data_IF_048803254608
#
_entry.id   IF_048803254608
#
_cell.length_a   1.000
_cell.length_b   1.000
_cell.length_c   1.000
_cell.angle_alpha   90.00
_cell.angle_beta   90.00
_cell.angle_gamma   90.00
#
_symmetry.space_group_name_H-M   'P 1'
#
loop_
_entity.id
_entity.type
_entity.pdbx_description
1 polymer ?
#
# COMPACT_ATOMS: atom_id res chain seq x y z
N UNK A 1 -9.04 18.22 3.75
CA UNK A 1 -7.67 17.54 3.89
C UNK A 1 -6.67 18.50 3.61
N UNK A 2 -6.48 18.55 2.52
CA UNK A 2 -5.06 20.11 2.10
C UNK A 2 -5.35 20.91 3.22
N UNK A 3 -6.46 21.88 3.36
CA UNK A 3 -6.33 22.87 3.65
C UNK A 3 -5.87 23.14 5.43
N UNK A 4 -6.34 21.90 5.99
CA UNK A 4 -6.10 21.11 7.31
C UNK A 4 -4.33 20.81 7.34
N UNK A 5 -4.14 20.25 6.52
CA UNK A 5 -2.26 20.08 6.23
C UNK A 5 -1.90 21.43 6.40
N UNK A 6 -2.20 22.09 5.26
CA UNK A 6 -1.44 23.37 5.49
C UNK A 6 -1.15 24.12 6.37
N UNK A 7 -2.49 24.68 7.41
CA UNK A 7 -2.92 25.48 8.71
C UNK A 7 -1.91 24.42 9.49
N UNK A 8 -1.99 22.90 9.79
CA UNK A 8 -1.03 22.50 11.15
C UNK A 8 0.12 23.08 11.75
N UNK A 9 0.37 23.79 11.21
CA UNK A 9 2.06 24.42 11.31
C UNK A 9 3.31 23.47 10.82
N UNK A 10 4.09 23.31 11.55
CA UNK A 10 5.33 22.32 11.73
C UNK A 10 5.01 21.00 11.30
N UNK A 11 5.36 20.16 10.23
CA UNK A 11 4.67 18.68 10.55
C UNK A 11 6.12 18.21 10.04
N UNK A 12 6.46 16.80 11.02
CA UNK A 12 7.36 16.31 10.62
C UNK A 12 6.99 14.77 9.36
N UNK A 13 5.86 15.22 9.68
CA UNK A 13 4.97 13.27 8.45
C UNK A 13 3.82 13.86 8.76
N UNK A 14 3.13 13.23 7.51
CA UNK A 14 1.82 12.97 6.79
C UNK A 14 1.38 11.42 6.84
N UNK A 15 0.52 11.11 8.23
CA UNK A 15 -0.21 9.88 7.71
C UNK A 15 -1.79 10.11 7.12
N UNK A 16 -1.93 9.04 5.99
CA UNK A 16 -3.18 8.67 5.73
C UNK A 16 -3.78 7.49 5.94
N UNK A 17 -5.40 7.27 6.52
CA UNK A 17 -5.98 6.19 6.27
C UNK A 17 -7.17 6.35 5.55
N UNK A 18 -7.02 5.89 4.33
CA UNK A 18 -7.38 5.71 2.87
C UNK A 18 -7.86 4.60 2.43
N UNK A 19 -9.32 4.33 1.62
CA UNK A 19 -9.58 2.67 1.15
C UNK A 19 -8.91 2.47 0.62
N UNK A 20 -8.14 3.26 -0.92
CA UNK A 20 -7.33 2.52 -1.95
C UNK A 20 -8.00 2.47 -3.28
N UNK A 21 -9.52 2.46 -3.41
CA UNK A 21 -10.44 2.15 -4.35
C UNK A 21 -11.46 2.96 -4.47
N UNK A 22 -11.19 4.16 -4.30
CA UNK A 22 -12.07 5.64 -4.54
C UNK A 22 -11.90 6.07 -6.05
N UNK A 23 -13.09 5.70 -6.41
CA UNK A 23 -13.27 6.57 -8.02
C UNK A 23 -13.99 7.52 -8.19
N UNK A 24 -13.73 8.90 -8.78
CA UNK A 24 -14.76 9.61 -8.98
C UNK A 24 -14.69 10.20 -10.25
N UNK A 25 -15.66 10.63 -10.60
CA UNK A 25 -15.88 11.05 -12.34
C UNK A 25 -14.74 11.61 -12.98
N UNK A 26 -13.77 12.66 -12.24
CA UNK A 26 -13.22 12.65 -13.21
C UNK A 26 -11.61 12.41 -12.87
N UNK A 27 -11.81 11.57 -12.13
CA UNK A 27 -10.49 11.06 -11.88
C UNK A 27 -10.51 9.16 -11.43
N UNK A 28 -10.06 8.54 -12.04
CA UNK A 28 -9.84 6.75 -11.98
C UNK A 28 -9.59 6.51 -10.70
N UNK A 29 -8.39 6.86 -10.60
CA UNK A 29 -7.55 7.21 -9.01
C UNK A 29 -7.78 8.06 -8.22
N UNK A 30 -8.78 8.37 -7.45
CA UNK A 30 -9.52 9.03 -6.26
C UNK A 30 -8.26 9.65 -5.35
N UNK A 31 -7.84 8.29 -4.87
CA UNK A 31 -6.39 8.63 -3.91
C UNK A 31 -5.59 8.67 -4.69
N UNK A 32 -4.96 8.68 -5.65
CA UNK A 32 -3.61 8.97 -6.33
C UNK A 32 -3.44 11.34 -6.72
N UNK A 33 -4.99 10.86 -7.14
CA UNK A 33 -5.36 12.65 -7.64
C UNK A 33 -5.69 13.16 -5.85
N UNK A 34 -5.97 12.42 -4.89
CA UNK A 34 -5.84 13.30 -3.40
C UNK A 34 -4.17 13.22 -3.05
N UNK A 35 -3.70 12.64 -3.20
CA UNK A 35 -1.88 12.24 -2.80
C UNK A 35 -1.34 13.10 -3.48
N UNK A 36 -1.47 13.52 -5.05
CA UNK A 36 -0.72 14.57 -5.65
C UNK A 36 -1.28 15.84 -5.03
N UNK A 37 -2.51 16.13 -4.57
CA UNK A 37 -2.71 17.27 -3.90
C UNK A 37 -1.99 17.58 -2.39
N UNK A 38 -2.23 16.50 -1.78
CA UNK A 38 -0.81 16.24 -0.77
C UNK A 38 0.07 16.96 -0.87
N UNK A 39 0.65 16.35 -1.99
CA UNK A 39 2.03 16.38 -1.95
C UNK A 39 2.62 18.09 -2.37
N UNK A 40 1.42 18.65 -3.49
CA UNK A 40 1.42 20.20 -3.37
C UNK A 40 1.65 21.02 -2.54
N UNK A 41 1.14 20.68 -1.50
CA UNK A 41 0.77 21.34 -0.11
C UNK A 41 2.19 20.68 0.83
N UNK A 42 2.84 19.93 1.24
CA UNK A 42 4.06 19.90 2.22
C UNK A 42 5.50 19.10 1.22
N UNK A 43 5.18 18.87 -0.04
CA UNK A 43 6.84 18.86 -0.49
C UNK A 43 6.88 17.74 -0.67
N UNK A 44 8.46 17.44 -2.42
CA UNK A 44 8.49 16.32 -1.60
C UNK A 44 9.32 15.43 -0.67
N UNK A 45 9.66 16.22 0.31
CA UNK A 45 10.57 15.41 1.25
C UNK A 45 9.85 15.20 2.48
N UNK A 46 8.85 15.82 2.86
CA UNK A 46 8.06 15.54 3.83
C UNK A 46 7.37 13.71 4.08
N UNK A 47 7.50 13.28 4.84
CA UNK A 47 7.06 11.72 5.06
C UNK A 47 6.02 11.20 4.52
N UNK A 48 5.23 10.58 3.70
CA UNK A 48 3.88 10.57 3.47
C UNK A 48 3.38 8.81 3.35
N UNK A 49 3.16 8.39 4.71
CA UNK A 49 2.45 6.92 4.21
C UNK A 49 1.20 6.87 4.53
N UNK A 50 0.47 5.98 4.14
CA UNK A 50 -0.94 5.58 3.98
C UNK A 50 -1.35 4.54 4.68
N UNK A 51 -2.13 3.78 5.01
CA UNK A 51 -2.67 2.60 5.35
C UNK A 51 -4.13 2.40 4.09
N UNK A 52 -4.40 1.25 3.63
CA UNK A 52 -5.05 1.16 2.67
C UNK A 52 -6.23 -0.50 3.05
N UNK A 53 -6.97 -0.32 2.27
CA UNK A 53 -7.90 -1.77 2.14
C UNK A 53 -7.13 -2.41 1.54
N UNK A 54 -7.51 -4.33 1.96
CA UNK A 54 -6.98 -5.11 1.00
C UNK A 54 -7.43 -4.92 0.13
N UNK A 55 -8.76 -4.48 -0.57
CA UNK A 55 -9.69 -4.65 -1.81
C UNK A 55 -8.70 -2.75 -2.74
N UNK A 56 -8.03 -2.65 -1.81
CA UNK A 56 -7.27 -1.13 -2.90
C UNK A 56 -6.85 -1.82 -4.64
N UNK A 57 -6.78 -0.86 -5.37
CA UNK A 57 -6.52 -0.89 -6.31
C UNK A 57 -5.14 0.04 -6.31
N UNK A 58 -4.34 -0.44 -5.93
CA UNK A 58 -3.05 0.31 -6.10
C UNK A 58 -2.45 0.31 -7.11
N UNK A 59 -2.16 1.69 -7.56
CA UNK A 59 -1.63 2.29 -8.81
C UNK A 59 -0.35 3.00 -8.45
N UNK A 60 0.53 3.07 -10.12
CA UNK A 60 1.89 3.43 -9.48
C UNK A 60 1.45 4.74 -9.11
N UNK A 61 0.78 6.07 -9.43
CA UNK A 61 0.78 7.19 -8.86
C UNK A 61 0.95 7.34 -7.34
N UNK A 62 0.14 6.30 -6.97
CA UNK A 62 -0.08 6.22 -5.11
C UNK A 62 0.98 5.67 -4.55
N UNK A 63 2.21 4.78 -5.54
CA UNK A 63 3.38 4.30 -5.08
C UNK A 63 4.31 5.38 -5.34
N UNK A 64 4.37 6.22 -6.54
CA UNK A 64 5.22 7.18 -6.34
C UNK A 64 5.17 8.55 -5.44
N UNK A 65 3.66 8.79 -4.86
CA UNK A 65 3.29 9.91 -4.35
C UNK A 65 3.74 9.32 -3.10
N UNK A 66 3.36 8.21 -2.28
CA UNK A 66 3.93 7.72 -0.92
C UNK A 66 5.16 7.48 -1.12
N UNK A 67 5.29 7.83 0.41
CA UNK A 67 7.21 7.05 0.75
C UNK A 67 6.86 5.81 1.25
N UNK A 68 5.71 5.27 1.42
CA UNK A 68 4.44 3.85 2.25
C UNK A 68 3.48 3.59 2.33
N UNK A 69 3.35 2.39 1.41
CA UNK A 69 1.99 2.09 1.82
C UNK A 69 1.86 0.73 3.01
N UNK A 70 1.03 0.69 3.57
CA UNK A 70 0.46 -0.70 4.27
C UNK A 70 -0.81 -1.12 3.84
N UNK A 71 -1.04 -2.41 3.95
CA UNK A 71 -2.69 -2.78 3.49
C UNK A 71 -2.72 -3.55 5.34
N UNK A 72 -4.55 -3.93 4.65
CA UNK A 72 -4.86 -4.80 5.63
C UNK A 72 -4.55 -6.26 5.18
N UNK A 73 -4.33 -7.01 6.38
CA UNK A 73 -4.32 -8.53 6.08
C UNK A 73 -4.95 -9.62 5.80
N UNK A 74 -6.25 -8.53 6.34
CA UNK A 74 -7.69 -9.69 7.44
C UNK A 74 -9.25 -9.37 5.98
N UNK A 75 -9.91 -10.04 5.39
CA UNK A 75 -11.21 -10.17 5.24
C UNK A 75 -12.35 -11.15 5.69
N UNK A 76 -13.25 -10.80 6.35
CA UNK A 76 -13.33 -9.76 6.96
C UNK A 76 -12.36 -8.99 7.34
N UNK A 77 -12.82 -7.50 7.41
CA UNK A 77 -11.54 -6.59 7.81
C UNK A 77 -11.66 -6.42 9.11
N UNK A 78 -10.67 -7.29 10.21
CA UNK A 78 -10.49 -7.33 11.54
C UNK A 78 -9.41 -6.58 11.91
N UNK A 79 -8.60 -6.09 11.46
CA UNK A 79 -6.83 -5.97 11.65
C UNK A 79 -6.83 -4.01 11.58
N UNK A 80 -7.81 -3.14 11.54
CA UNK A 80 -7.25 -1.88 11.03
C UNK A 80 -6.40 -1.39 11.84
N UNK A 81 -6.40 -1.73 13.55
CA UNK A 81 -5.54 -0.97 14.50
C UNK A 81 -4.28 -1.49 14.23
N UNK A 82 -4.21 -3.46 13.74
CA UNK A 82 -2.80 -3.36 13.46
C UNK A 82 -2.04 -2.70 12.11
N UNK A 83 -2.95 -2.42 11.66
CA UNK A 83 -2.42 -1.87 9.93
C UNK A 83 -1.82 -0.77 10.29
N UNK A 84 -2.68 0.40 11.14
CA UNK A 84 -2.07 1.32 11.31
C UNK A 84 -0.77 1.28 12.19
N UNK A 85 -0.98 0.22 13.06
CA UNK A 85 0.91 0.53 13.83
C UNK A 85 1.40 -0.10 12.90
N UNK A 86 1.61 -0.85 11.52
CA UNK A 86 2.32 -1.19 10.32
C UNK A 86 2.93 -0.29 10.02
N UNK A 87 1.83 0.96 9.60
CA UNK A 87 2.02 2.44 8.92
C UNK A 87 3.27 3.14 9.79
N UNK A 88 2.47 3.06 10.95
CA UNK A 88 3.16 3.86 11.86
C UNK A 88 4.67 3.21 11.79
N UNK A 89 4.92 2.51 12.04
CA UNK A 89 6.63 1.38 11.80
C UNK A 89 7.39 1.68 10.40
N UNK A 90 6.24 2.21 9.72
CA UNK A 90 7.21 2.15 8.58
C UNK A 90 7.34 3.53 8.13
N UNK A 91 6.65 4.38 8.68
CA UNK A 91 6.82 6.14 8.72
C UNK A 91 8.07 6.32 9.46
N UNK A 92 8.43 5.43 10.69
CA UNK A 92 9.77 5.99 11.51
C UNK A 92 10.79 5.74 10.85
N UNK A 93 10.58 4.56 10.40
CA UNK A 93 11.74 3.75 9.15
C UNK A 93 12.06 4.82 8.37
N UNK A 94 11.11 5.39 7.53
CA UNK A 94 11.10 6.37 6.30
C UNK A 94 12.11 8.22 7.05
N UNK A 95 11.33 8.36 8.35
CA UNK A 95 11.51 9.42 8.82
C UNK A 95 13.52 8.81 8.98
N UNK A 96 13.55 7.82 10.48
CA UNK A 96 15.14 7.82 10.50
C UNK A 96 15.88 7.10 9.29
N UNK A 97 15.46 6.69 8.21
CA UNK A 97 16.64 6.44 7.05
C UNK A 97 16.69 7.31 5.89
N UNK A 98 15.70 8.26 5.64
CA UNK A 98 15.46 8.89 4.62
C UNK A 98 14.78 8.40 3.64
N UNK A 99 14.48 8.56 2.42
CA UNK A 99 13.41 7.73 1.30
C UNK A 99 14.08 6.63 1.66
N UNK A 100 13.03 5.39 1.09
CA UNK A 100 13.17 3.96 1.11
C UNK A 100 13.24 3.44 -0.40
N UNK A 101 14.13 2.29 -0.46
CA UNK A 101 13.44 1.99 -1.58
C UNK A 101 11.82 1.13 -1.56
N UNK A 102 11.54 1.04 -2.97
CA UNK A 102 10.38 0.48 -3.48
C UNK A 102 10.14 -0.34 -4.16
N UNK A 103 9.40 -1.15 -4.36
CA UNK A 103 9.14 -2.28 -5.12
C UNK A 103 7.72 -2.31 -4.89
N UNK A 104 6.95 -2.29 -6.42
CA UNK A 104 5.72 -2.51 -6.91
C UNK A 104 5.35 -3.36 -8.01
N UNK A 105 4.42 -4.60 -8.01
CA UNK A 105 3.95 -5.75 -8.71
C UNK A 105 2.36 -5.68 -8.76
N UNK A 106 2.33 -5.73 -10.55
CA UNK A 106 0.65 -6.22 -10.68
C UNK A 106 0.53 -7.10 -11.52
N UNK A 107 -0.37 -8.01 -11.12
CA UNK A 107 -1.02 -8.96 -11.37
C UNK A 107 -1.88 -8.33 -12.85
N UNK A 108 -1.55 -9.82 -14.23
CA UNK A 108 -2.25 -9.60 -14.93
C UNK A 108 -3.74 -10.14 -15.15
N UNK A 109 -4.39 -10.67 -13.99
CA UNK A 109 -5.54 -10.76 -13.67
C UNK A 109 -6.59 -10.08 -12.77
N UNK A 110 -7.93 -10.14 -12.49
CA UNK A 110 -8.60 -9.77 -11.31
C UNK A 110 -8.31 -10.92 -10.48
N UNK A 111 -9.35 -10.69 -9.56
CA UNK A 111 -9.84 -12.20 -8.36
C UNK A 111 -11.19 -11.18 -8.31
N UNK A 112 -12.12 -12.23 -8.31
CA UNK A 112 -13.12 -11.85 -8.09
C UNK A 112 -13.29 -11.79 -6.21
N UNK A 113 -14.53 -11.02 -5.94
CA UNK A 113 -15.05 -10.36 -4.58
C UNK A 113 -15.05 -11.77 -3.52
N UNK A 114 -15.65 -13.27 -3.81
CA UNK A 114 -16.12 -14.15 -3.34
C UNK A 114 -14.83 -15.24 -3.09
N UNK A 115 -13.94 -14.82 -3.66
CA UNK A 115 -12.53 -15.59 -3.90
C UNK A 115 -11.61 -14.70 -2.97
N UNK A 116 -11.40 -13.67 -2.06
CA UNK A 116 -11.05 -12.69 -1.41
C UNK A 116 -10.69 -12.91 0.02
N UNK A 117 -11.64 -13.58 0.54
CA UNK A 117 -11.73 -14.14 1.86
C UNK A 117 -10.99 -14.80 2.74
N UNK A 118 -9.71 -14.30 3.19
CA UNK A 118 -8.67 -14.71 4.30
C UNK A 118 -8.88 -15.71 4.79
N UNK A 119 -9.65 -16.01 5.35
CA UNK A 119 -10.20 -17.51 6.31
C UNK A 119 -10.22 -18.63 5.36
N UNK A 120 -10.11 -18.56 3.74
CA UNK A 120 -9.96 -19.78 2.91
C UNK A 120 -9.05 -19.47 2.02
N UNK A 121 -8.36 -20.45 1.73
CA UNK A 121 -7.21 -20.64 0.43
C UNK A 121 -7.76 -20.04 -0.75
N UNK A 122 -6.62 -19.28 -1.39
CA UNK A 122 -5.54 -19.59 -1.44
C UNK A 122 -4.97 -18.27 -0.29
N UNK A 123 -6.01 -16.96 -0.11
CA UNK A 123 -5.61 -16.10 0.29
C UNK A 123 -5.25 -16.02 1.97
N UNK A 124 -5.78 -17.72 2.37
CA UNK A 124 -5.52 -17.51 3.98
C UNK A 124 -3.92 -17.77 3.85
N UNK A 125 -3.33 -18.82 3.41
CA UNK A 125 -2.17 -19.20 3.44
C UNK A 125 -0.95 -18.18 2.83
N UNK A 126 -1.04 -17.21 1.73
CA UNK A 126 -0.80 -15.94 1.01
C UNK A 126 -0.44 -14.96 2.08
N UNK A 127 -1.15 -14.83 3.37
CA UNK A 127 -1.34 -13.25 4.20
C UNK A 127 -0.52 -13.76 5.19
N UNK A 128 -1.18 -15.41 5.70
CA UNK A 128 0.19 -15.88 7.02
C UNK A 128 1.65 -15.71 6.34
N UNK A 129 1.85 -15.84 5.40
CA UNK A 129 3.37 -15.55 4.56
C UNK A 129 3.91 -14.57 4.81
N UNK A 130 3.39 -13.74 4.65
CA UNK A 130 3.53 -12.30 4.44
C UNK A 130 4.78 -11.64 5.31
N UNK A 131 4.37 -11.95 6.66
CA UNK A 131 5.68 -11.81 7.50
C UNK A 131 7.03 -12.26 7.65
N UNK A 132 7.34 -13.45 6.87
CA UNK A 132 8.40 -14.16 6.50
C UNK A 132 9.17 -13.20 5.01
N UNK A 133 8.31 -12.70 4.43
CA UNK A 133 9.50 -11.50 3.58
C UNK A 133 10.19 -10.63 3.77
N UNK A 134 9.34 -10.11 5.41
CA UNK A 134 10.41 -8.78 5.96
C UNK A 134 11.25 -9.07 7.07
N UNK A 135 12.18 -8.87 6.47
CA UNK A 135 14.17 -9.53 7.26
C UNK A 135 14.73 -8.01 7.13
N UNK A 136 15.67 -7.73 8.30
CA UNK A 136 16.88 -6.54 8.33
C UNK A 136 15.97 -5.53 7.67
N UNK A 137 16.78 -5.13 6.12
CA UNK A 137 16.58 -4.19 5.15
C UNK A 137 15.23 -3.85 4.76
N UNK A 138 14.15 -5.49 4.70
CA UNK A 138 13.24 -4.86 3.68
C UNK A 138 12.32 -4.27 5.81
N UNK A 139 11.11 -3.91 5.00
CA UNK A 139 10.45 -3.22 6.27
C UNK A 139 8.88 -3.58 6.01
N UNK A 140 8.73 -3.48 5.00
CA UNK A 140 6.99 -3.96 4.48
C UNK A 140 7.05 -4.52 3.30
N UNK A 141 5.89 -6.16 3.51
CA UNK A 141 5.57 -6.48 2.31
C UNK A 141 4.36 -6.42 2.28
N UNK A 142 3.15 -6.48 1.37
CA UNK A 142 1.74 -6.61 1.80
C UNK A 142 0.98 -6.76 0.32
N UNK A 143 -0.07 -6.93 -0.08
CA UNK A 143 -0.52 -7.29 -0.95
C UNK A 143 -2.20 -6.60 -1.16
N UNK A 144 -2.57 -5.93 -1.72
CA UNK A 144 -3.64 -5.42 -2.00
C UNK A 144 -4.69 -6.73 -3.10
N UNK A 145 -6.06 -7.38 -2.95
CA UNK A 145 -6.75 -8.15 -3.79
C UNK A 145 -7.29 -6.95 -5.10
N UNK A 146 -7.12 -5.76 -4.89
CA UNK A 146 -7.87 -5.17 -6.01
C UNK A 146 -9.90 -5.24 -5.98
N UNK A 147 -10.35 -4.44 -6.30
CA UNK A 147 -11.45 -4.04 -6.46
C UNK A 147 -11.75 -4.31 -7.88
N UNK A 148 -12.58 -5.66 -7.98
CA UNK A 148 -12.05 -6.17 -9.53
C UNK A 148 -14.04 -5.20 -10.15
N UNK A 149 -14.68 -4.51 -9.38
CA UNK A 149 -15.86 -3.95 -9.68
C UNK A 149 -15.40 -2.24 -10.66
N UNK A 150 -14.51 -2.17 -9.92
CA UNK A 150 -13.76 -0.73 -10.13
C UNK A 150 -13.67 -0.58 -12.11
N UNK A 151 -13.90 0.10 -12.55
CA UNK A 151 -13.48 0.05 -13.88
C UNK A 151 -12.75 0.88 -14.27
N UNK A 152 -11.22 0.91 -13.98
CA UNK A 152 -10.25 1.93 -14.05
C UNK A 152 -8.94 1.30 -14.45
N UNK A 153 -8.36 1.76 -15.36
CA UNK A 153 -7.14 1.45 -15.94
C UNK A 153 -6.58 0.12 -15.25
N UNK A 154 -5.95 0.54 -13.95
CA UNK A 154 -5.13 -0.13 -13.27
C UNK A 154 -5.74 -0.94 -11.84
N UNK A 155 -7.15 -1.37 -12.16
CA UNK A 155 -8.02 -2.23 -11.59
C UNK A 155 -7.04 -3.52 -11.49
N UNK A 156 -7.11 -4.15 -10.55
CA UNK A 156 -6.39 -5.52 -10.34
C UNK A 156 -5.45 -5.65 -8.59
N UNK A 157 -5.13 -7.04 -7.88
CA UNK A 157 -4.45 -7.17 -7.36
C UNK A 157 -2.90 -6.61 -7.64
N UNK A 158 -2.46 -6.24 -6.39
CA UNK A 158 -1.15 -5.40 -6.87
C UNK A 158 -0.10 -6.11 -5.00
N UNK A 159 0.93 -5.92 -5.64
CA UNK A 159 1.88 -6.03 -4.33
C UNK A 159 3.11 -4.80 -4.05
N UNK A 160 2.97 -4.04 -3.06
CA UNK A 160 3.83 -3.37 -2.91
C UNK A 160 4.95 -3.82 -1.55
N UNK A 161 6.32 -3.32 -1.96
CA UNK A 161 7.59 -3.88 -0.86
C UNK A 161 8.43 -1.98 -0.95
N UNK A 162 8.98 -2.45 0.86
CA UNK A 162 9.87 -1.17 1.35
C UNK A 162 10.36 -1.82 2.17
N UNK A 163 11.50 -0.70 1.89
CA UNK A 163 13.00 -0.76 2.64
C UNK A 163 14.13 -0.56 2.57
N UNK A 164 14.91 -0.51 3.15
CA UNK A 164 16.23 0.56 2.82
C UNK A 164 17.39 -0.49 1.92
N UNK A 165 17.28 -1.41 1.56
CA UNK A 165 18.23 -2.22 0.53
C UNK A 165 16.93 -2.49 -0.67
N UNK A 166 17.33 -1.62 -1.66
CA UNK A 166 16.96 -2.00 -3.33
C UNK A 166 16.74 -3.50 -3.60
N UNK A 167 18.12 -4.08 -3.48
CA UNK A 167 18.09 -5.74 -4.28
C UNK A 167 17.34 -6.33 -2.98
N UNK A 168 17.54 -5.91 -1.84
CA UNK A 168 16.27 -7.36 -0.88
C UNK A 168 15.16 -6.86 -1.14
N UNK A 169 14.93 -5.40 -1.13
CA UNK A 169 13.33 -5.27 -1.24
C UNK A 169 12.69 -6.02 -2.31
N UNK A 170 13.50 -5.82 -3.80
CA UNK A 170 12.83 -6.74 -5.21
C UNK A 170 12.88 -7.89 -4.66
N UNK A 171 13.87 -8.37 -4.10
CA UNK A 171 14.14 -9.83 -4.34
C UNK A 171 12.93 -10.57 -3.25
N UNK A 172 12.53 -9.73 -2.21
CA UNK A 172 11.05 -10.18 -1.27
C UNK A 172 9.81 -10.17 -2.19
N UNK A 173 9.98 -8.67 -2.61
CA UNK A 173 8.95 -8.51 -3.41
C UNK A 173 8.17 -9.90 -4.42
N UNK A 174 9.56 -9.76 -5.25
CA UNK A 174 9.04 -10.77 -6.55
C UNK A 174 9.15 -12.37 -5.93
N UNK A 175 9.54 -12.62 -4.65
CA UNK A 175 9.14 -14.06 -4.05
C UNK A 175 7.76 -14.22 -3.91
N UNK A 176 7.50 -12.85 -2.90
CA UNK A 176 6.14 -13.10 -2.43
C UNK A 176 4.99 -12.85 -3.40
N UNK A 177 5.12 -11.93 -4.73
CA UNK A 177 5.04 -11.85 -5.82
C UNK A 177 4.34 -13.09 -6.83
N UNK A 178 5.85 -13.85 -6.55
CA UNK A 178 5.74 -15.06 -6.98
C UNK A 178 4.51 -16.68 -7.00
N UNK A 179 4.33 -16.44 -4.91
CA UNK A 179 3.63 -16.83 -4.30
C UNK A 179 2.15 -16.51 -4.82
N UNK A 180 1.78 -15.05 -5.20
CA UNK A 180 0.13 -14.63 -5.47
C UNK A 180 0.40 -15.40 -7.01
N UNK A 181 1.20 -15.53 -8.01
CA UNK A 181 0.60 -16.11 -9.28
C UNK A 181 0.30 -17.37 -8.97
N UNK A 182 0.94 -18.42 -8.39
CA UNK A 182 0.80 -19.35 -8.00
C UNK A 182 0.02 -20.25 -7.12
N UNK A 183 -0.86 -19.17 -6.58
CA UNK A 183 -1.82 -19.56 -5.80
C UNK A 183 -3.55 -19.56 -6.64
#
# INVERSE_FOLDING_TARGET
>A
ICNGIAAAGELDAVYLDLHGAMVVESYDDGEGELLRRVRAVVGPDLPVVVSLDLHANVTEAMVELCDGITLYRTYPHVDMSATGQRAFALLKQRIKNGPLAKTFRKTPFLIPLAAQCTDFEPCKSLYRELPGYVDGAVFNVDIALGFPLGDIRECGPALVAYGTDAAAVTAAADKAFAAMLDA
#
